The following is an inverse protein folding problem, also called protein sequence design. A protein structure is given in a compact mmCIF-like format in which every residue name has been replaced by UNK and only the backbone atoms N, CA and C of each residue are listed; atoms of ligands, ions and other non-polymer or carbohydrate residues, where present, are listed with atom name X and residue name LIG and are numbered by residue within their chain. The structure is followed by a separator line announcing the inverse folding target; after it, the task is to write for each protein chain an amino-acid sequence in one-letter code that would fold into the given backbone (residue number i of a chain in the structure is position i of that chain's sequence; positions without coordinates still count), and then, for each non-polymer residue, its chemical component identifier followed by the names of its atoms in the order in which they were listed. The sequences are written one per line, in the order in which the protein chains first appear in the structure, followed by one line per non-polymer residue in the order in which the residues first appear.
data_IF_492016741663
#
_entry.id   IF_492016741663
#
_cell.length_a   1.000
_cell.length_b   1.000
_cell.length_c   1.000
_cell.angle_alpha   90.00
_cell.angle_beta   90.00
_cell.angle_gamma   90.00
#
_symmetry.space_group_name_H-M   'P 1'
#
loop_
_entity.id
_entity.type
_entity.pdbx_description
1 polymer ?
#
# COMPACT_ATOMS: atom_id res chain seq x y z
N UNK A 1 -8.93 25.06 22.99
CA UNK A 1 -8.67 24.04 22.62
C UNK A 1 -10.08 22.78 22.95
N UNK A 2 -10.45 22.28 21.36
CA UNK A 2 -11.58 20.98 21.39
C UNK A 2 -11.06 19.83 22.03
N UNK A 3 -11.47 18.99 22.77
CA UNK A 3 -10.89 18.11 23.18
C UNK A 3 -12.04 16.45 22.88
N UNK A 4 -11.53 15.66 22.63
CA UNK A 4 -12.43 14.66 22.98
C UNK A 4 -12.13 13.63 23.99
N UNK A 5 -12.79 13.16 25.09
CA UNK A 5 -12.79 12.31 25.72
C UNK A 5 -13.02 10.75 25.69
N UNK A 6 -12.23 9.92 26.11
CA UNK A 6 -12.16 7.95 25.94
C UNK A 6 -12.77 7.86 27.54
N UNK A 7 -13.81 7.07 27.74
CA UNK A 7 -13.90 6.78 28.94
C UNK A 7 -13.65 5.35 29.21
N UNK A 8 -12.87 4.75 29.71
CA UNK A 8 -11.97 3.29 29.51
C UNK A 8 -13.28 2.47 30.71
N UNK A 9 -13.10 1.70 30.26
CA UNK A 9 -13.62 0.31 31.41
C UNK A 9 -12.55 0.33 32.60
N UNK A 10 -13.70 -0.08 33.63
CA UNK A 10 -13.40 -0.25 34.96
C UNK A 10 -12.21 -1.08 35.77
N UNK A 11 -11.70 -1.90 34.32
CA UNK A 11 -10.46 -2.91 34.62
C UNK A 11 -9.89 -2.00 34.74
N UNK A 12 -8.96 -1.03 33.70
CA UNK A 12 -8.17 -0.18 34.00
C UNK A 12 -7.95 0.62 34.79
N UNK A 13 -9.19 0.75 35.82
CA UNK A 13 -8.40 1.43 36.75
C UNK A 13 -7.64 1.45 38.04
N UNK A 14 -7.01 -0.27 38.09
CA UNK A 14 -6.57 -0.61 38.71
C UNK A 14 -4.68 -0.16 38.22
N UNK A 15 -4.43 0.02 37.03
CA UNK A 15 -3.52 0.82 36.29
C UNK A 15 -2.94 2.39 36.59
N UNK A 16 -4.09 2.66 37.14
CA UNK A 16 -3.82 4.69 36.87
C UNK A 16 -2.32 5.27 37.08
N UNK A 17 -2.05 4.58 38.21
CA UNK A 17 -0.65 5.34 38.64
C UNK A 17 0.45 4.59 37.71
N UNK A 18 0.58 3.83 36.83
CA UNK A 18 1.23 3.95 36.15
C UNK A 18 1.00 3.92 34.22
N UNK A 19 -0.29 4.35 34.19
CA UNK A 19 -0.98 5.09 33.13
C UNK A 19 -0.35 6.22 32.90
N UNK A 20 -0.29 7.22 34.34
CA UNK A 20 0.29 8.82 34.20
C UNK A 20 1.84 9.07 33.60
N UNK A 21 2.40 7.68 33.73
CA UNK A 21 3.95 7.27 33.65
C UNK A 21 4.56 7.84 32.10
N UNK A 22 3.39 6.66 31.56
CA UNK A 22 3.47 6.61 30.31
C UNK A 22 2.91 7.47 29.07
N UNK A 23 1.92 8.48 29.96
CA UNK A 23 1.52 9.17 29.13
C UNK A 23 2.91 10.35 28.48
N UNK A 24 3.63 10.75 29.70
CA UNK A 24 4.64 11.63 29.45
C UNK A 24 5.70 11.14 28.66
N UNK A 25 5.65 9.36 28.33
CA UNK A 25 6.08 8.51 27.03
C UNK A 25 5.65 9.55 25.57
N UNK A 26 4.31 8.94 25.34
CA UNK A 26 3.42 8.93 24.75
C UNK A 26 3.73 10.24 24.01
N UNK A 27 3.47 11.16 25.06
CA UNK A 27 3.25 12.68 24.62
C UNK A 27 5.11 12.85 23.80
N UNK A 28 5.85 12.69 24.08
CA UNK A 28 7.21 12.40 23.66
C UNK A 28 7.41 11.74 21.90
N UNK A 29 6.27 10.66 21.60
CA UNK A 29 6.46 9.81 20.32
C UNK A 29 5.19 10.98 19.44
N UNK A 30 4.49 11.75 20.58
CA UNK A 30 3.40 12.62 19.17
C UNK A 30 4.05 13.59 18.55
N UNK A 31 5.46 13.62 18.71
CA UNK A 31 6.00 14.61 18.27
C UNK A 31 6.13 13.97 16.35
N UNK A 32 6.16 12.69 16.52
CA UNK A 32 5.53 12.00 14.89
C UNK A 32 3.96 12.26 14.37
N UNK A 33 3.88 13.32 13.70
CA UNK A 33 2.83 13.92 13.24
C UNK A 33 1.76 12.82 12.66
N UNK A 34 1.99 11.43 12.84
CA UNK A 34 1.22 10.15 12.98
C UNK A 34 0.51 9.80 13.42
N UNK A 35 1.19 9.90 15.08
CA UNK A 35 0.44 9.59 16.24
C UNK A 35 -0.52 10.57 16.77
N UNK A 36 -1.41 10.32 17.75
CA UNK A 36 -2.13 11.14 18.58
C UNK A 36 -2.21 10.54 19.81
N UNK A 37 -1.48 11.42 20.86
CA UNK A 37 -1.05 10.82 22.20
C UNK A 37 -2.25 11.77 22.83
N UNK A 38 -2.58 11.08 24.17
CA UNK A 38 -3.24 11.47 25.11
C UNK A 38 -2.57 13.16 25.39
N UNK A 39 -3.23 13.87 25.97
CA UNK A 39 -2.90 15.01 26.36
C UNK A 39 -2.55 15.15 28.11
N UNK A 40 -4.05 14.40 28.40
CA UNK A 40 -4.11 14.36 29.76
C UNK A 40 -4.85 12.70 30.49
N UNK A 41 -4.79 12.50 31.26
CA UNK A 41 -5.35 11.26 32.02
C UNK A 41 -5.77 11.64 33.15
N UNK A 42 -7.56 11.14 33.69
CA UNK A 42 -7.66 11.50 34.99
C UNK A 42 -8.58 10.42 35.27
N UNK A 43 -7.94 9.98 36.99
CA UNK A 43 -9.38 9.08 37.70
C UNK A 43 -10.93 9.85 37.68
N UNK A 44 -12.35 10.30 37.57
CA UNK A 44 -13.13 10.76 38.04
C UNK A 44 -13.58 9.40 39.09
N UNK A 45 -13.65 9.63 40.51
CA UNK A 45 -14.05 9.28 41.41
C UNK A 45 -15.49 8.81 42.02
N UNK A 46 -16.91 9.71 41.22
CA UNK A 46 -17.86 9.53 41.02
C UNK A 46 -18.53 8.53 39.75
N UNK A 47 -17.71 8.83 38.67
CA UNK A 47 -18.33 7.10 38.05
C UNK A 47 -17.35 6.01 38.07
N UNK A 48 -16.32 6.60 38.85
CA UNK A 48 -15.46 5.25 38.94
C UNK A 48 -14.79 5.11 37.79
N UNK A 49 -13.91 5.73 36.70
CA UNK A 49 -13.85 5.24 35.97
C UNK A 49 -12.49 6.35 35.46
N UNK A 50 -11.18 5.87 34.70
CA UNK A 50 -10.58 6.65 34.26
C UNK A 50 -10.53 7.32 32.37
N UNK A 51 -10.54 8.22 32.56
CA UNK A 51 -11.01 9.01 31.39
C UNK A 51 -9.46 9.74 30.64
N UNK A 52 -9.70 9.46 29.20
CA UNK A 52 -8.19 10.04 28.47
C UNK A 52 -8.32 10.87 27.67
N UNK A 53 -8.29 12.35 27.54
CA UNK A 53 -8.22 13.16 26.87
C UNK A 53 -7.27 13.19 26.04
N UNK A 54 -8.35 13.48 24.53
CA UNK A 54 -6.98 13.89 23.09
C UNK A 54 -7.41 14.69 22.44
N UNK A 55 -6.47 15.51 21.84
CA UNK A 55 -6.65 16.13 21.15
C UNK A 55 -7.94 16.17 20.28
N UNK A 56 -8.72 17.39 19.45
CA UNK A 56 -9.92 16.93 18.85
C UNK A 56 -9.53 16.52 17.56
N UNK A 57 -10.05 15.26 17.00
CA UNK A 57 -10.14 15.01 15.71
C UNK A 57 -11.60 14.68 15.37
N UNK A 58 -11.85 14.03 13.86
CA UNK A 58 -13.15 13.93 13.33
C UNK A 58 -13.68 13.28 14.02
N UNK A 59 -13.09 11.84 13.12
CA UNK A 59 -13.96 10.89 13.50
C UNK A 59 -13.26 9.57 14.14
N UNK A 60 -13.96 8.38 14.98
CA UNK A 60 -13.20 7.24 14.22
C UNK A 60 -12.81 6.52 12.68
N UNK A 61 -11.46 5.88 12.76
CA UNK A 61 -11.54 5.40 11.46
C UNK A 61 -12.71 4.20 11.11
N UNK A 62 -13.21 3.67 12.13
CA UNK A 62 -14.31 2.47 11.92
C UNK A 62 -15.31 3.08 11.39
N UNK A 63 -15.75 4.12 12.45
CA UNK A 63 -16.74 4.63 11.68
C UNK A 63 -16.94 5.69 10.12
N UNK A 64 -15.73 5.72 9.75
CA UNK A 64 -15.89 6.46 8.46
C UNK A 64 -15.35 5.35 7.26
N UNK A 65 -14.93 4.08 7.53
CA UNK A 65 -14.40 2.93 6.56
C UNK A 65 -15.82 2.29 5.77
N UNK A 66 -16.88 2.10 6.43
CA UNK A 66 -18.16 1.91 5.93
C UNK A 66 -18.69 2.89 5.08
N UNK A 67 -18.58 4.11 4.63
CA UNK A 67 -19.02 5.02 4.07
C UNK A 67 -17.93 5.31 2.61
N UNK A 68 -17.02 4.87 2.94
CA UNK A 68 -15.71 4.64 1.89
C UNK A 68 -16.18 3.91 0.63
N UNK A 69 -17.10 3.82 -0.85
CA UNK A 69 -17.09 3.68 -2.00
C UNK A 69 -15.52 3.23 -2.39
N UNK A 70 -15.16 2.11 -3.00
CA UNK A 70 -13.69 1.93 -4.01
C UNK A 70 -14.50 1.60 -5.16
N UNK A 71 -13.57 2.59 -6.27
CA UNK A 71 -14.14 3.12 -7.55
C UNK A 71 -12.42 2.85 -8.20
N UNK A 72 -12.46 2.07 -9.38
CA UNK A 72 -11.30 2.03 -9.77
C UNK A 72 -9.78 0.78 -9.46
N UNK A 73 -9.23 0.76 -10.24
CA UNK A 73 -8.53 -0.38 -10.27
C UNK A 73 -7.02 -0.47 -9.15
N UNK A 74 -6.65 0.45 -9.03
CA UNK A 74 -5.67 1.64 -7.85
C UNK A 74 -6.39 1.77 -6.36
N UNK A 75 -5.72 1.75 -5.62
CA UNK A 75 -5.88 1.91 -4.49
C UNK A 75 -6.56 3.73 -4.06
N UNK A 76 -7.17 4.14 -3.58
CA UNK A 76 -7.50 5.68 -3.08
C UNK A 76 -6.27 6.24 -2.64
N UNK A 77 -6.25 7.50 -2.96
CA UNK A 77 -4.64 8.16 -2.35
C UNK A 77 -5.29 8.05 -0.25
N UNK A 78 -6.47 8.21 -0.06
CA UNK A 78 -6.28 8.54 1.29
C UNK A 78 -6.15 6.95 1.91
N UNK A 79 -6.34 6.06 1.24
CA UNK A 79 -6.19 4.81 1.47
C UNK A 79 -4.41 4.09 1.83
N UNK A 80 -3.91 4.86 0.31
CA UNK A 80 -2.04 4.61 0.63
C UNK A 80 -1.71 5.55 1.90
N UNK A 81 -2.08 6.56 1.70
CA UNK A 81 -2.08 7.28 2.98
C UNK A 81 -1.64 6.95 4.41
N UNK A 82 -2.78 6.53 4.68
CA UNK A 82 -3.10 5.53 5.68
C UNK A 82 -1.93 4.37 5.82
N UNK A 83 -1.90 3.68 5.03
CA UNK A 83 -1.18 2.42 5.04
C UNK A 83 0.34 2.93 5.10
N UNK A 84 1.00 4.33 4.48
CA UNK A 84 2.07 4.40 4.43
C UNK A 84 2.34 5.31 5.54
N UNK A 85 1.79 5.74 6.38
CA UNK A 85 1.35 6.19 7.52
C UNK A 85 1.96 5.11 8.74
N UNK A 86 0.99 4.43 8.49
CA UNK A 86 0.92 3.32 9.45
C UNK A 86 2.50 2.49 9.64
N UNK A 87 2.89 2.04 8.36
CA UNK A 87 4.26 1.44 7.96
C UNK A 87 5.08 2.32 8.60
N UNK A 88 5.18 3.73 8.37
CA UNK A 88 6.63 4.67 8.79
C UNK A 88 6.49 4.39 10.06
N UNK A 89 5.12 4.68 10.85
CA UNK A 89 5.37 4.63 12.39
C UNK A 89 5.45 3.32 13.06
N UNK A 90 5.03 2.25 12.27
CA UNK A 90 5.55 0.70 13.05
C UNK A 90 7.52 0.56 12.63
N UNK A 91 7.70 1.28 11.80
CA UNK A 91 9.49 1.30 11.35
C UNK A 91 10.02 1.95 12.95
N UNK A 92 9.34 2.73 13.20
CA UNK A 92 9.96 3.54 14.39
C UNK A 92 9.78 2.56 15.74
N UNK A 93 8.48 1.72 15.87
CA UNK A 93 7.80 1.17 17.09
C UNK A 93 9.01 0.05 16.92
N UNK A 94 10.11 -0.58 16.73
CA UNK A 94 10.82 -2.00 17.69
C UNK A 94 11.08 -1.55 18.74
N UNK A 95 11.14 -0.40 19.06
CA UNK A 95 11.05 -0.40 20.74
C UNK A 95 10.10 -0.66 21.58
N UNK A 96 8.97 -0.30 21.29
CA UNK A 96 7.43 0.22 21.61
C UNK A 96 6.20 -0.31 21.12
N UNK A 97 6.58 -1.73 20.95
CA UNK A 97 5.70 -2.64 20.69
C UNK A 97 4.69 -3.00 21.74
N UNK A 98 4.06 -2.24 22.20
CA UNK A 98 2.65 -2.13 23.38
C UNK A 98 1.75 -1.46 23.61
N UNK A 99 2.10 -0.22 22.83
CA UNK A 99 0.57 0.55 22.76
C UNK A 99 -0.44 0.94 21.46
N UNK A 100 -0.15 -0.22 20.37
CA UNK A 100 -0.95 0.45 19.20
C UNK A 100 -2.11 0.35 19.40
N UNK A 101 -2.95 -0.29 20.27
CA UNK A 101 -4.28 -0.61 20.58
C UNK A 101 -4.93 -1.55 19.23
N UNK A 102 -6.34 -1.52 19.19
CA UNK A 102 -7.08 -1.94 18.05
C UNK A 102 -7.07 -1.06 16.64
N UNK A 103 -6.96 -1.48 16.01
CA UNK A 103 -7.15 -0.15 14.57
C UNK A 103 -8.40 -0.08 14.39
N UNK A 104 -9.21 -0.56 15.22
CA UNK A 104 -10.54 0.21 15.00
C UNK A 104 -10.73 1.50 16.12
N UNK A 105 -9.48 1.64 17.06
CA UNK A 105 -9.18 2.96 17.49
C UNK A 105 -8.53 4.37 17.07
N UNK A 106 -8.13 3.85 15.37
CA UNK A 106 -7.46 5.30 14.88
C UNK A 106 -8.57 6.10 14.45
N UNK A 107 -7.63 7.43 13.80
CA UNK A 107 -8.92 8.33 13.62
C UNK A 107 -8.48 9.25 13.01
N UNK A 108 -9.42 9.51 12.10
CA UNK A 108 -9.47 10.82 10.79
C UNK A 108 -9.36 11.80 11.47
N UNK A 109 -8.23 12.63 10.87
CA UNK A 109 -8.00 14.31 10.90
C UNK A 109 -8.02 14.67 9.50
N UNK A 110 -9.54 15.46 9.49
CA UNK A 110 -9.53 16.10 7.93
C UNK A 110 -9.40 17.46 7.44
N UNK A 111 -8.22 17.94 8.07
CA UNK A 111 -7.26 19.27 8.16
C UNK A 111 -6.03 19.13 9.28
N UNK A 112 -4.96 18.60 8.37
CA UNK A 112 -4.78 18.30 7.22
C UNK A 112 -5.81 16.34 7.17
N UNK A 113 -6.07 16.22 6.00
CA UNK A 113 -6.32 14.63 5.34
C UNK A 113 -5.68 14.21 5.98
N UNK A 114 -5.41 13.85 6.99
CA UNK A 114 -4.24 12.80 7.65
C UNK A 114 -5.33 11.90 8.74
N UNK A 115 -4.34 10.70 8.05
CA UNK A 115 -5.17 9.23 9.39
C UNK A 115 -3.81 9.17 10.55
N UNK A 116 -4.41 9.48 12.08
CA UNK A 116 -3.44 8.91 13.16
C UNK A 116 -3.74 7.92 13.52
N UNK A 117 -3.07 7.44 14.06
CA UNK A 117 -3.16 6.58 15.24
C UNK A 117 -2.97 6.69 16.60
N UNK A 118 -4.19 6.43 17.16
CA UNK A 118 -4.54 6.64 18.71
C UNK A 118 -3.40 6.16 19.57
N UNK A 119 -2.51 6.16 20.45
CA UNK A 119 -1.78 6.06 21.18
C UNK A 119 -2.65 5.72 22.67
N UNK A 120 -2.78 4.22 22.74
CA UNK A 120 -3.05 4.15 24.35
C UNK A 120 -2.32 3.87 25.07
N UNK A 121 -2.24 4.19 26.70
CA UNK A 121 -1.12 4.56 27.28
C UNK A 121 -0.96 2.79 28.21
N UNK A 122 -1.28 2.15 27.63
CA UNK A 122 -1.01 0.56 27.97
C UNK A 122 -0.48 -0.42 27.48
N UNK A 123 -0.44 -1.47 27.92
CA UNK A 123 0.54 -2.61 27.52
C UNK A 123 -0.37 -3.59 26.87
N UNK A 124 0.01 -3.53 25.64
CA UNK A 124 -0.33 -4.98 24.71
C UNK A 124 0.47 -5.92 24.91
N UNK A 125 0.12 -7.50 25.52
CA UNK A 125 0.55 -8.71 25.42
C UNK A 125 1.17 -8.39 23.58
N UNK A 126 2.29 -8.68 23.17
CA UNK A 126 3.32 -9.11 21.84
C UNK A 126 2.68 -8.28 20.82
N UNK A 127 2.87 -7.32 20.28
CA UNK A 127 2.49 -7.00 19.12
C UNK A 127 2.35 -7.29 17.89
N UNK A 128 1.63 -8.27 17.19
CA UNK A 128 1.88 -8.82 16.14
C UNK A 128 1.25 -7.99 14.88
N UNK A 129 1.79 -6.18 15.01
CA UNK A 129 0.96 -5.61 14.51
C UNK A 129 0.44 -5.99 12.57
N UNK A 130 1.72 -6.95 12.44
CA UNK A 130 1.41 -6.73 10.72
C UNK A 130 0.41 -7.88 10.39
N UNK A 131 -0.05 -8.63 11.42
CA UNK A 131 -1.07 -9.77 11.54
C UNK A 131 -2.05 -8.88 11.57
N UNK A 132 -2.21 -8.08 12.50
CA UNK A 132 -3.49 -7.14 12.80
C UNK A 132 -4.09 -6.05 11.80
N UNK A 133 -2.60 -5.60 11.45
CA UNK A 133 -2.86 -5.07 9.69
C UNK A 133 -3.68 -5.67 8.91
N UNK A 134 -2.99 -6.65 8.68
CA UNK A 134 -3.21 -7.77 7.89
C UNK A 134 -5.07 -8.27 7.82
N UNK A 135 -4.99 -7.96 8.76
CA UNK A 135 -6.55 -8.60 8.99
C UNK A 135 -7.60 -7.36 8.77
N UNK A 136 -7.31 -6.44 9.25
CA UNK A 136 -8.05 -5.17 8.99
C UNK A 136 -7.71 -5.03 7.25
N UNK A 137 -6.78 -5.01 6.76
CA UNK A 137 -7.14 -4.71 5.42
C UNK A 137 -7.89 -5.71 4.52
N UNK A 138 -7.38 -6.77 4.79
CA UNK A 138 -8.35 -7.77 4.43
C UNK A 138 -9.95 -7.39 4.68
N UNK A 139 -10.49 -7.26 5.83
CA UNK A 139 -11.89 -6.94 6.31
C UNK A 139 -12.29 -5.61 5.51
N UNK A 140 -11.39 -4.46 5.61
CA UNK A 140 -11.79 -3.30 5.42
C UNK A 140 -11.65 -3.18 4.23
N UNK A 141 -10.41 -3.34 3.29
CA UNK A 141 -10.38 -3.14 1.88
C UNK A 141 -10.32 -4.07 0.97
N UNK A 142 -9.49 -5.23 0.92
CA UNK A 142 -9.58 -6.26 0.25
C UNK A 142 -10.63 -6.82 -0.23
N UNK A 143 -11.80 -7.21 0.71
CA UNK A 143 -12.77 -8.13 0.77
C UNK A 143 -13.98 -6.97 -0.39
N UNK A 144 -13.54 -5.05 0.14
CA UNK A 144 -14.57 -4.62 -0.96
C UNK A 144 -13.85 -4.26 -2.33
N UNK A 145 -12.66 -4.28 -2.80
CA UNK A 145 -11.56 -4.10 -3.52
C UNK A 145 -10.91 -5.21 -4.28
N UNK A 146 -10.89 -6.39 -4.69
CA UNK A 146 -9.97 -7.05 -4.79
C UNK A 146 -9.22 -7.25 -6.17
N UNK A 147 -8.32 -6.39 -5.61
CA UNK A 147 -7.11 -6.06 -6.19
C UNK A 147 -5.98 -7.08 -6.04
N UNK A 148 -5.23 -7.34 -7.21
CA UNK A 148 -3.96 -8.48 -7.32
C UNK A 148 -3.11 -7.42 -6.21
N UNK A 149 -2.82 -6.17 -6.47
CA UNK A 149 -2.05 -5.62 -5.62
C UNK A 149 -2.04 -5.65 -3.90
N UNK A 150 -3.55 -6.00 -3.78
CA UNK A 150 -3.97 -5.56 -2.22
C UNK A 150 -3.45 -6.99 -2.07
N UNK A 151 -3.42 -7.96 -2.13
CA UNK A 151 -3.22 -9.11 -1.90
C UNK A 151 -1.91 -9.80 -1.89
N UNK A 152 -0.99 -9.33 -2.92
CA UNK A 152 0.27 -9.16 -2.49
C UNK A 152 1.06 -8.69 -1.57
N UNK A 153 0.30 -7.52 -1.00
CA UNK A 153 1.11 -6.28 -0.42
C UNK A 153 0.32 -6.85 1.00
N UNK A 154 -0.72 -7.61 1.30
CA UNK A 154 -1.13 -8.13 2.63
C UNK A 154 -0.45 -9.61 2.79
N UNK A 155 -0.18 -10.58 1.79
CA UNK A 155 1.07 -11.62 1.88
C UNK A 155 2.34 -11.18 2.28
N UNK A 156 2.38 -9.95 1.61
CA UNK A 156 4.49 -9.50 2.07
C UNK A 156 4.34 -9.11 3.36
N UNK A 157 3.11 -8.49 3.89
CA UNK A 157 2.84 -7.81 5.95
C UNK A 157 3.26 -9.49 6.40
N UNK A 158 2.29 -10.56 5.62
CA UNK A 158 2.23 -11.74 6.82
C UNK A 158 3.42 -12.44 6.51
N UNK A 159 3.83 -12.39 5.92
CA UNK A 159 5.18 -13.14 5.58
C UNK A 159 7.01 -12.75 6.41
N UNK A 160 6.42 -11.45 7.21
CA UNK A 160 7.64 -10.58 7.84
C UNK A 160 8.53 -10.22 7.16
N UNK A 161 8.30 -9.79 5.74
CA UNK A 161 9.01 -9.43 4.95
C UNK A 161 9.83 -7.89 5.02
N UNK A 162 10.99 -7.78 4.77
CA UNK A 162 11.95 -6.47 5.06
C UNK A 162 10.70 -5.01 4.97
N UNK A 163 10.66 -4.45 6.05
CA UNK A 163 10.19 -3.20 6.02
C UNK A 163 10.33 -2.30 5.10
N UNK A 164 11.26 -2.17 4.49
CA UNK A 164 12.15 -1.08 3.47
C UNK A 164 11.19 -1.65 2.36
N UNK A 165 11.57 -3.04 2.11
CA UNK A 165 10.92 -3.65 0.68
C UNK A 165 8.93 -3.04 1.25
N UNK A 166 8.23 -3.72 1.90
CA UNK A 166 6.94 -3.02 2.31
C UNK A 166 6.48 -1.93 1.60
N UNK A 167 7.41 -0.73 1.83
CA UNK A 167 7.39 0.91 1.84
C UNK A 167 7.65 1.05 0.39
N UNK A 168 8.45 0.37 -0.17
CA UNK A 168 8.34 0.69 -1.85
C UNK A 168 7.46 -0.36 -2.60
N UNK A 169 6.47 -1.50 -2.19
CA UNK A 169 5.44 -1.89 -2.62
C UNK A 169 4.78 -1.39 -3.84
N UNK A 170 4.25 -1.64 -5.03
CA UNK A 170 3.79 -1.31 -6.23
C UNK A 170 2.20 -0.46 -5.54
N UNK A 171 1.42 -1.31 -4.94
CA UNK A 171 0.43 -0.26 -4.19
C UNK A 171 0.46 1.03 -2.90
N UNK A 172 1.64 1.17 -2.89
CA UNK A 172 2.14 2.05 -2.20
C UNK A 172 2.90 3.21 -3.31
N UNK A 173 2.95 3.06 -4.35
CA UNK A 173 3.59 3.84 -5.60
C UNK A 173 2.76 4.93 -6.59
N UNK A 174 3.01 6.01 -6.54
CA UNK A 174 2.30 6.73 -7.45
C UNK A 174 2.95 6.17 -9.30
N UNK A 175 1.95 6.56 -9.96
CA UNK A 175 2.21 6.38 -11.25
C UNK A 175 3.92 6.51 -12.08
N UNK A 176 4.14 7.37 -11.75
CA UNK A 176 5.56 7.16 -12.60
C UNK A 176 6.41 7.06 -11.74
N UNK A 177 6.68 6.67 -9.92
CA UNK A 177 7.47 5.89 -9.62
C UNK A 177 7.10 4.25 -10.18
N UNK A 178 6.11 3.49 -10.58
CA UNK A 178 6.12 2.24 -11.24
C UNK A 178 6.40 2.22 -12.47
N UNK A 179 6.16 3.63 -13.48
CA UNK A 179 6.50 3.50 -14.78
C UNK A 179 8.59 3.27 -14.62
N UNK A 180 9.21 4.18 -13.56
CA UNK A 180 10.43 4.04 -13.19
C UNK A 180 10.91 2.59 -12.69
N UNK A 181 10.30 1.99 -11.77
CA UNK A 181 10.34 0.96 -11.56
C UNK A 181 10.46 -0.21 -12.72
N UNK A 182 9.82 -0.27 -13.55
CA UNK A 182 9.26 -1.69 -14.54
C UNK A 182 10.30 -1.10 -15.56
N UNK A 183 10.76 -0.21 -15.55
CA UNK A 183 12.16 0.56 -16.79
C UNK A 183 13.81 0.49 -16.23
N UNK A 184 13.54 0.26 -15.02
CA UNK A 184 14.62 0.31 -14.23
C UNK A 184 15.32 -1.31 -13.61
N UNK A 185 14.19 -1.82 -13.77
CA UNK A 185 14.34 -3.35 -13.48
C UNK A 185 14.33 -3.82 -15.12
N UNK A 186 14.32 -3.50 -16.34
CA UNK A 186 14.18 -4.26 -17.37
C UNK A 186 15.92 -4.10 -17.57
N UNK A 187 15.89 -5.60 -18.27
CA UNK A 187 17.08 -5.85 -19.05
C UNK A 187 17.24 -6.39 -20.21
N UNK A 188 18.25 -5.62 -21.03
CA UNK A 188 18.44 -6.32 -22.56
C UNK A 188 19.20 -7.62 -22.47
N UNK A 189 18.21 -7.98 -23.89
CA UNK A 189 18.71 -9.14 -24.01
C UNK A 189 20.04 -10.40 -23.43
N UNK A 190 21.00 -9.50 -24.13
CA UNK A 190 22.45 -9.79 -24.24
C UNK A 190 22.75 -9.50 -23.19
N UNK A 191 22.11 -9.09 -21.42
CA UNK A 191 22.77 -9.16 -20.46
C UNK A 191 21.93 -10.62 -20.06
N UNK A 192 21.43 -11.45 -20.24
CA UNK A 192 20.77 -12.05 -20.19
C UNK A 192 21.31 -13.82 -19.97
N UNK A 193 21.60 -13.88 -19.04
CA UNK A 193 22.19 -15.37 -18.45
C UNK A 193 20.97 -16.47 -18.12
N UNK A 194 21.55 -17.93 -18.52
CA UNK A 194 20.27 -19.20 -18.40
C UNK A 194 19.69 -19.06 -17.15
N UNK A 195 20.55 -18.67 -16.19
CA UNK A 195 20.01 -18.15 -14.41
C UNK A 195 18.89 -17.37 -14.45
N UNK A 196 19.41 -16.32 -15.35
CA UNK A 196 18.27 -14.86 -15.02
C UNK A 196 17.09 -14.88 -16.20
N UNK A 197 17.32 -15.86 -17.34
CA UNK A 197 15.74 -16.53 -17.79
C UNK A 197 15.28 -17.57 -16.55
N UNK A 198 15.74 -18.33 -16.09
CA UNK A 198 14.89 -19.18 -15.43
C UNK A 198 14.11 -18.25 -14.26
N UNK A 199 15.01 -17.43 -13.78
CA UNK A 199 14.46 -16.75 -12.62
C UNK A 199 13.25 -15.51 -12.86
N UNK A 200 13.64 -15.04 -14.23
CA UNK A 200 12.60 -14.27 -14.84
C UNK A 200 11.12 -14.93 -14.85
N UNK A 201 11.44 -16.08 -15.53
CA UNK A 201 10.24 -17.33 -16.36
C UNK A 201 9.44 -17.89 -14.77
N UNK A 202 10.30 -17.86 -13.78
CA UNK A 202 9.47 -18.43 -12.68
C UNK A 202 9.03 -17.24 -11.83
N UNK A 203 9.30 -16.02 -11.78
CA UNK A 203 8.49 -14.75 -11.28
C UNK A 203 7.95 -14.14 -12.21
N UNK A 204 8.04 -13.83 -13.34
CA UNK A 204 6.67 -12.93 -14.33
C UNK A 204 6.50 -13.90 -15.36
N UNK A 205 4.79 -14.39 -15.21
CA UNK A 205 4.17 -15.30 -15.89
C UNK A 205 4.23 -15.06 -17.32
N UNK A 206 4.54 -15.56 -18.26
CA UNK A 206 4.36 -15.60 -19.52
C UNK A 206 2.59 -16.04 -20.13
N UNK A 207 2.15 -16.66 -19.31
CA UNK A 207 0.88 -17.40 -19.08
C UNK A 207 -0.07 -17.08 -18.27
N UNK A 208 -0.94 -16.53 -18.48
CA UNK A 208 -1.81 -15.81 -17.56
C UNK A 208 -3.42 -16.41 -17.23
N UNK A 209 -3.57 -16.92 -16.90
CA UNK A 209 -5.21 -18.06 -16.88
C UNK A 209 -5.36 -18.78 -17.71
N UNK A 210 -3.97 -19.51 -18.14
CA UNK A 210 -3.90 -20.39 -19.11
C UNK A 210 -3.88 -19.89 -20.82
N UNK A 211 -3.55 -18.18 -20.88
CA UNK A 211 -3.70 -18.07 -21.72
C UNK A 211 -2.65 -16.74 -22.19
N UNK A 212 -1.47 -17.73 -23.38
CA UNK A 212 -0.50 -16.31 -23.63
C UNK A 212 -0.73 -14.79 -23.50
N UNK A 213 -0.08 -14.42 -22.66
CA UNK A 213 0.29 -12.88 -22.71
C UNK A 213 -0.05 -11.96 -24.01
N UNK A 214 0.54 -13.05 -25.60
CA UNK A 214 0.58 -12.38 -26.71
C UNK A 214 -0.80 -12.18 -26.94
N UNK A 215 -1.61 -13.49 -26.54
CA UNK A 215 -3.31 -13.94 -27.06
C UNK A 215 -4.40 -13.00 -26.11
N UNK A 216 -3.80 -11.94 -25.22
CA UNK A 216 -4.59 -10.75 -24.87
C UNK A 216 -5.30 -10.06 -25.33
N UNK A 217 -6.68 -9.91 -25.67
CA UNK A 217 -7.57 -9.24 -26.31
C UNK A 217 -7.27 -7.80 -25.68
N UNK A 218 -7.33 -6.72 -26.18
CA UNK A 218 -7.47 -5.37 -25.36
C UNK A 218 -8.23 -4.51 -26.59
N UNK A 219 -9.01 -3.48 -26.04
CA UNK A 219 -9.15 -2.43 -27.37
C UNK A 219 -8.45 -1.35 -27.30
N UNK A 220 -6.99 -1.35 -26.40
CA UNK A 220 -5.99 -0.72 -27.02
C UNK A 220 -5.71 -0.47 -27.81
N UNK A 221 -5.60 -0.08 -29.22
CA UNK A 221 -4.85 0.34 -30.21
C UNK A 221 -3.17 0.29 -30.02
N UNK A 222 -2.89 1.04 -29.06
CA UNK A 222 -1.16 1.37 -29.54
C UNK A 222 -0.68 -0.02 -28.58
N UNK A 223 -1.47 -0.54 -27.35
CA UNK A 223 -0.92 -1.89 -26.62
C UNK A 223 -1.13 -3.62 -27.93
N UNK A 224 -2.34 -3.30 -28.94
CA UNK A 224 -2.35 -3.92 -29.52
C UNK A 224 -1.35 -4.17 -31.11
N UNK A 225 -0.98 -3.12 -31.22
CA UNK A 225 0.46 -2.44 -32.20
C UNK A 225 1.29 -3.20 -31.29
N UNK A 226 2.08 -3.14 -30.06
CA UNK A 226 2.86 -3.85 -29.81
C UNK A 226 2.92 -5.41 -29.57
N UNK A 227 2.09 -5.89 -29.27
CA UNK A 227 1.87 -7.03 -29.02
C UNK A 227 1.72 -7.75 -30.30
N UNK A 228 0.95 -7.35 -31.44
CA UNK A 228 1.24 -7.83 -32.62
C UNK A 228 2.70 -7.85 -32.91
N UNK A 229 3.70 -6.87 -33.15
CA UNK A 229 5.25 -7.00 -33.58
C UNK A 229 6.45 -7.60 -32.43
N UNK A 230 5.43 -8.25 -31.34
CA UNK A 230 6.31 -8.82 -30.53
C UNK A 230 7.10 -10.05 -31.21
N UNK A 231 8.07 -10.17 -30.27
CA UNK A 231 9.55 -11.19 -31.39
C UNK A 231 9.65 -12.67 -30.72
N UNK A 232 9.36 -12.52 -29.23
CA UNK A 232 9.03 -13.80 -28.37
C UNK A 232 7.65 -13.43 -27.68
N UNK A 233 7.17 -14.79 -27.31
CA UNK A 233 6.49 -14.93 -26.99
C UNK A 233 6.62 -15.18 -25.58
N UNK A 234 7.56 -15.33 -24.88
CA UNK A 234 7.92 -16.13 -23.74
C UNK A 234 7.99 -14.75 -22.33
N UNK A 235 8.34 -14.89 -20.88
CA UNK A 235 8.57 -13.82 -20.32
C UNK A 235 9.21 -12.45 -20.56
N UNK A 236 10.61 -12.46 -21.28
CA UNK A 236 11.30 -11.37 -21.20
C UNK A 236 10.36 -10.69 -22.71
N UNK A 237 9.69 -11.37 -23.71
CA UNK A 237 8.70 -10.74 -24.48
C UNK A 237 7.97 -10.04 -24.01
N UNK A 238 6.92 -10.51 -22.68
CA UNK A 238 5.75 -9.75 -22.16
C UNK A 238 6.70 -8.89 -21.23
N UNK A 239 7.80 -8.80 -20.69
CA UNK A 239 8.53 -7.56 -19.93
C UNK A 239 8.79 -6.86 -21.23
N UNK A 240 9.46 -7.21 -21.92
CA UNK A 240 9.80 -5.72 -23.11
C UNK A 240 8.61 -5.15 -23.42
N UNK A 241 8.22 -5.89 -23.95
CA UNK A 241 6.28 -5.03 -24.35
C UNK A 241 5.80 -3.69 -22.95
N UNK A 242 5.98 -4.71 -21.92
CA UNK A 242 5.86 -3.96 -20.81
C UNK A 242 6.44 -2.29 -20.60
N UNK A 243 7.86 -2.59 -20.92
CA UNK A 243 8.68 -1.67 -20.44
C UNK A 243 8.29 -0.78 -22.04
N UNK A 244 8.67 -0.68 -22.90
CA UNK A 244 8.14 -0.42 -23.77
C UNK A 244 6.74 0.70 -23.88
N UNK A 245 5.52 0.00 -23.60
CA UNK A 245 4.26 0.81 -22.86
C UNK A 245 4.68 1.90 -21.75
N UNK A 246 5.30 1.08 -20.91
CA UNK A 246 5.55 2.47 -19.36
C UNK A 246 7.06 3.52 -20.32
N UNK A 247 7.62 3.17 -21.02
CA UNK A 247 8.13 4.46 -21.58
C UNK A 247 7.69 5.06 -22.64
N UNK A 248 6.91 5.10 -23.88
CA UNK A 248 6.32 5.17 -24.52
C UNK A 248 4.99 5.48 -25.17
N UNK A 249 4.23 4.78 -24.48
CA UNK A 249 2.71 5.15 -24.85
C UNK A 249 2.47 6.23 -25.19
N UNK A 250 2.55 6.92 -24.54
CA UNK A 250 2.05 8.41 -24.92
C UNK A 250 2.26 8.82 -25.65
N UNK A 251 3.81 8.95 -26.41
CA UNK A 251 4.10 9.45 -27.47
C UNK A 251 3.44 8.98 -29.07
N UNK A 252 3.46 7.31 -28.47
CA UNK A 252 3.01 6.59 -29.76
C UNK A 252 1.27 6.50 -29.64
N UNK A 253 0.66 6.89 -28.66
CA UNK A 253 -0.78 7.13 -28.76
C UNK A 253 -1.22 8.62 -29.13
N UNK A 254 0.25 9.73 -29.07
CA UNK A 254 -0.41 11.33 -29.65
C UNK A 254 0.17 10.61 -31.27
N UNK A 255 0.68 10.24 -31.65
CA UNK A 255 0.79 9.49 -33.08
C UNK A 255 0.18 8.95 -33.53
N UNK A 256 -0.44 7.83 -33.35
CA UNK A 256 -1.77 7.11 -33.54
C UNK A 256 -3.21 8.23 -33.69
N UNK A 257 -3.42 8.65 -32.66
CA UNK A 257 -4.23 9.73 -33.03
C UNK A 257 -4.48 10.69 -33.83
N UNK A 258 -3.10 11.37 -34.11
CA UNK A 258 -2.96 12.39 -35.10
C UNK A 258 -3.24 12.12 -36.45
N UNK A 259 -2.65 10.86 -36.55
CA UNK A 259 -2.89 9.55 -37.96
C UNK A 259 -4.48 9.15 -38.03
N UNK A 260 -4.86 8.63 -36.93
CA UNK A 260 -6.52 8.82 -37.03
C UNK A 260 -7.50 9.60 -37.40
N UNK A 261 -6.95 11.06 -36.63
CA UNK A 261 -7.87 12.26 -37.22
C UNK A 261 -9.18 11.97 -35.68
N UNK A 262 -8.43 11.48 -35.04
CA UNK A 262 -9.11 11.42 -33.68
C UNK A 262 -8.81 12.07 -32.35
N UNK A 263 -10.04 13.29 -31.75
CA UNK A 263 -9.93 14.29 -31.12
C UNK A 263 -9.83 13.50 -29.41
N UNK A 264 -8.50 13.74 -28.84
CA UNK A 264 -8.50 13.30 -27.64
C UNK A 264 -9.36 12.29 -26.88
N UNK A 265 -9.34 11.43 -26.84
CA UNK A 265 -9.47 10.38 -25.47
C UNK A 265 -9.03 10.52 -24.60
N UNK A 266 -9.44 10.57 -23.39
CA UNK A 266 -9.05 10.31 -21.84
C UNK A 266 -7.74 10.33 -21.87
N UNK A 267 -6.72 10.96 -21.50
CA UNK A 267 -5.24 10.26 -20.83
C UNK A 267 -5.29 9.64 -20.08
N UNK A 268 -5.02 8.51 -20.25
CA UNK A 268 -4.96 7.17 -19.03
C UNK A 268 -3.16 6.89 -19.35
N UNK A 269 -2.70 6.75 -18.03
CA UNK A 269 -1.67 6.79 -17.90
C UNK A 269 -1.42 5.33 -17.91
N UNK A 270 0.18 5.03 -18.69
CA UNK A 270 0.76 3.90 -19.06
C UNK A 270 0.28 2.79 -17.68
N UNK A 271 0.71 2.94 -17.04
CA UNK A 271 0.18 2.24 -16.06
C UNK A 271 -1.03 1.62 -15.74
N UNK A 272 -1.92 2.46 -15.50
CA UNK A 272 -3.12 1.80 -16.04
C UNK A 272 -3.66 0.74 -17.16
N UNK A 273 -3.03 0.71 -18.41
CA UNK A 273 -3.11 0.45 -19.52
C UNK A 273 -2.23 -1.43 -18.86
N UNK A 274 -1.07 -0.87 -18.40
CA UNK A 274 -0.38 -2.39 -18.42
C UNK A 274 -1.65 -3.24 -17.31
N UNK A 275 -2.15 -2.75 -16.18
CA UNK A 275 -2.64 -3.12 -15.32
C UNK A 275 -4.33 -3.79 -15.84
N UNK A 276 -4.86 -3.25 -16.71
CA UNK A 276 -5.63 -3.64 -17.38
C UNK A 276 -5.02 -4.51 -18.43
N UNK A 277 -4.58 -4.92 -18.81
CA UNK A 277 -4.01 -5.61 -20.00
C UNK A 277 -3.62 -7.00 -19.47
N UNK A 278 -2.76 -7.04 -17.88
CA UNK A 278 -1.88 -8.02 -17.46
C UNK A 278 -2.25 -7.81 -16.11
N UNK A 279 -3.70 -7.72 -15.37
CA UNK A 279 -3.30 -7.63 -13.82
C UNK A 279 -2.68 -8.56 -13.40
N UNK A 280 -1.92 -8.19 -12.44
CA UNK A 280 -0.96 -8.44 -11.14
C UNK A 280 0.73 -9.03 -11.95
N UNK A 281 0.80 -8.29 -13.10
CA UNK A 281 2.22 -8.16 -14.09
C UNK A 281 3.24 -7.38 -13.12
N UNK A 282 2.67 -6.30 -12.39
CA UNK A 282 3.67 -4.79 -12.10
C UNK A 282 4.22 -5.47 -10.62
N UNK A 283 3.12 -6.22 -9.80
CA UNK A 283 4.02 -7.23 -8.82
C UNK A 283 4.53 -8.10 -8.66
N UNK A 284 4.56 -8.73 -9.74
CA UNK A 284 5.74 -9.75 -9.97
C UNK A 284 7.26 -8.94 -10.96
N UNK A 285 6.67 -7.70 -11.50
CA UNK A 285 8.30 -7.55 -11.77
C UNK A 285 8.89 -6.98 -10.53
N UNK A 286 7.79 -6.08 -9.34
CA UNK A 286 8.23 -5.86 -8.40
C UNK A 286 8.78 -6.91 -7.17
N UNK A 287 8.54 -8.19 -7.59
CA UNK A 287 9.58 -9.54 -6.65
C UNK A 287 10.34 -9.55 -7.21
N UNK A 288 11.10 -9.17 -9.13
CA UNK A 288 12.13 -9.71 -9.89
C UNK A 288 12.77 -8.03 -8.78
N UNK A 289 12.69 -7.11 -8.18
CA UNK A 289 13.48 -6.31 -7.77
C UNK A 289 14.15 -6.82 -6.69
N UNK A 290 13.34 -7.69 -5.82
CA UNK A 290 13.64 -8.28 -5.11
C UNK A 290 14.90 -9.19 -4.73
N UNK A 291 15.40 -10.23 -6.43
CA UNK A 291 16.05 -10.94 -6.31
C UNK A 291 17.22 -9.91 -6.46
N UNK A 292 18.13 -10.15 -5.93
CA UNK A 292 19.59 -9.49 -5.72
C UNK A 292 20.19 -10.34 -7.40
N UNK A 293 20.35 -12.08 -7.47
CA UNK A 293 20.18 -12.56 -9.05
C UNK A 293 19.73 -11.42 -10.23
N UNK A 294 18.96 -11.04 -10.11
CA UNK A 294 18.38 -10.17 -11.49
C UNK A 294 18.76 -8.84 -10.89
N UNK A 295 19.24 -8.08 -10.41
CA UNK A 295 19.92 -7.16 -10.20
C UNK A 295 21.47 -6.75 -9.94
N UNK A 296 22.33 -8.04 -10.02
CA UNK A 296 23.64 -8.11 -9.93
C UNK A 296 23.83 -7.29 -11.85
N UNK A 297 24.89 -6.89 -11.47
CA UNK A 297 25.77 -6.38 -13.05
C UNK A 297 26.18 -7.44 -13.59
#
# INVERSE_FOLDING_TARGET
MKMKFFILDEKYNAEAKRIYKKIDELVTLANHSIFLAPVFVFHDKKINHMILCYPKFDQLLKNWLPAQAFKGRFIPPIWMHLIKDVISGMSYIDELATSLGSIDSYVLETKPERIKVILFPFESTEVHWRADFAAFLIEHLHNKWKSTMSKHFINMLQKDDIIGDIQHHPLLQDFDNLSNMIRMTWRESKHLTAERILLLSSTLNAIRNNIPWSSVTTTDAVVNEYISKAVTNDSWGLFTEIKKIAAHYIENHRKLNKEKRICNTRQVHPIEIIEETWPGVIEEIYDLTLKSGWLST
#
